data_IF_998898229561
#
_entry.id   IF_998898229561
#
_cell.length_a   1.000
_cell.length_b   1.000
_cell.length_c   1.000
_cell.angle_alpha   90.00
_cell.angle_beta   90.00
_cell.angle_gamma   90.00
#
_symmetry.space_group_name_H-M   'P 1'
#
loop_
_entity.id
_entity.type
_entity.pdbx_description
1 polymer ?
#
# COMPACT_ATOMS: atom_id res chain seq x y z
N UNK A 1 -20.89 0.13 0.34
CA UNK A 1 -19.27 0.19 0.36
C UNK A 1 -18.68 0.49 -0.42
N UNK A 2 -17.73 1.79 -0.79
CA UNK A 2 -17.35 2.44 -1.21
C UNK A 2 -15.95 2.28 -1.19
N UNK A 3 -14.40 2.31 -1.86
CA UNK A 3 -13.15 2.67 -2.02
C UNK A 3 -13.12 4.00 -2.18
N UNK A 4 -12.43 4.72 -0.52
CA UNK A 4 -11.82 5.38 -0.73
C UNK A 4 -11.12 5.92 -2.19
N UNK A 5 -10.67 7.20 -2.45
CA UNK A 5 -9.46 7.58 -3.39
C UNK A 5 -8.35 8.01 -2.71
N UNK A 6 -7.38 7.89 -2.48
CA UNK A 6 -6.47 8.33 -2.32
C UNK A 6 -5.11 8.65 -3.46
N UNK A 7 -4.92 10.13 -3.48
CA UNK A 7 -4.01 10.64 -4.34
C UNK A 7 -2.66 9.99 -3.47
N UNK A 8 -1.51 9.52 -4.70
CA UNK A 8 -0.76 9.29 -4.35
C UNK A 8 0.74 10.43 -4.52
N UNK A 9 1.03 10.66 -3.27
CA UNK A 9 1.97 11.93 -3.30
C UNK A 9 3.22 11.61 -3.80
N UNK A 10 4.03 10.86 -4.20
CA UNK A 10 4.90 10.78 -5.21
C UNK A 10 4.75 9.96 -6.68
N UNK A 11 5.70 10.26 -7.41
CA UNK A 11 5.64 9.24 -8.93
C UNK A 11 5.31 7.50 -8.27
N UNK A 12 6.33 7.25 -7.49
CA UNK A 12 6.51 6.19 -6.99
C UNK A 12 5.65 5.45 -5.96
N UNK A 13 4.68 6.38 -5.76
CA UNK A 13 3.96 5.74 -5.03
C UNK A 13 2.48 4.67 -5.18
N UNK A 14 2.41 4.83 -6.24
CA UNK A 14 1.55 3.91 -7.02
C UNK A 14 0.67 2.65 -6.66
N UNK A 15 1.98 1.69 -6.07
CA UNK A 15 1.72 0.60 -5.65
C UNK A 15 1.00 0.64 -4.34
N UNK A 16 2.06 1.12 -2.81
CA UNK A 16 1.47 1.92 -1.64
C UNK A 16 0.61 2.53 -1.30
N UNK A 17 0.08 3.52 -2.54
CA UNK A 17 -1.19 4.17 -2.09
C UNK A 17 -2.46 3.20 -2.90
N UNK A 18 -2.33 2.05 -3.82
CA UNK A 18 -3.07 1.14 -4.32
C UNK A 18 -3.81 0.25 -3.35
N UNK A 19 -2.60 -0.17 -2.33
CA UNK A 19 -2.84 -1.28 -0.91
C UNK A 19 -3.20 -0.32 0.28
N UNK A 20 -3.27 1.48 0.53
CA UNK A 20 -4.23 1.65 1.07
C UNK A 20 -5.09 1.45 1.13
N UNK A 21 -6.03 2.01 -0.13
CA UNK A 21 -7.29 2.12 -0.53
C UNK A 21 -8.12 0.89 -0.62
N UNK A 22 -7.03 -0.34 -0.54
CA UNK A 22 -8.07 -1.78 -0.18
C UNK A 22 -8.05 -1.87 1.13
N UNK A 23 -7.18 -1.46 2.13
CA UNK A 23 -6.93 -1.65 3.35
C UNK A 23 -7.48 -0.94 4.27
N UNK A 24 -7.59 0.47 3.91
CA UNK A 24 -9.18 1.32 3.87
C UNK A 24 -10.39 0.78 4.17
N UNK A 25 -10.42 0.49 2.69
CA UNK A 25 -12.03 -0.02 2.49
C UNK A 25 -12.43 -1.69 3.44
N UNK A 26 -11.52 -2.30 3.94
CA UNK A 26 -11.41 -3.31 4.38
C UNK A 26 -11.44 -3.14 6.05
N UNK A 27 -10.84 -2.08 6.66
CA UNK A 27 -11.31 -1.36 7.86
C UNK A 27 -10.42 -0.98 8.28
N UNK A 28 -8.88 -1.24 7.56
CA UNK A 28 -7.41 -0.94 8.28
C UNK A 28 -6.83 0.33 7.70
N UNK A 29 -6.89 1.44 8.39
CA UNK A 29 -6.21 2.90 8.45
C UNK A 29 -5.02 2.28 8.75
N UNK A 30 -4.04 2.84 7.36
CA UNK A 30 -2.35 2.57 7.52
C UNK A 30 -2.52 4.18 6.70
N UNK A 31 -0.86 4.63 7.76
CA UNK A 31 0.00 5.80 7.01
C UNK A 31 0.44 5.13 5.85
N UNK A 32 0.43 6.51 5.34
CA UNK A 32 1.46 6.26 4.07
C UNK A 32 3.08 5.82 4.30
N UNK A 33 3.58 6.20 5.90
CA UNK A 33 5.08 6.17 5.79
C UNK A 33 5.23 4.73 6.60
N UNK A 34 4.10 3.84 7.31
CA UNK A 34 4.08 2.84 7.81
C UNK A 34 3.96 1.78 6.11
N UNK A 35 3.15 2.54 5.16
CA UNK A 35 3.39 1.51 4.19
C UNK A 35 4.60 1.88 3.35
N UNK A 36 5.18 2.82 3.04
CA UNK A 36 6.79 2.79 2.53
C UNK A 36 7.45 1.87 3.15
N UNK A 37 7.77 1.70 4.36
CA UNK A 37 8.41 0.64 5.21
C UNK A 37 7.80 -0.55 4.84
N UNK A 38 6.74 -1.12 4.89
CA UNK A 38 6.14 -2.32 4.62
C UNK A 38 6.66 -3.13 2.87
N UNK A 39 6.19 -1.51 2.01
CA UNK A 39 6.05 -1.88 0.98
C UNK A 39 7.97 -2.48 0.25
N UNK A 40 8.79 -1.78 1.47
CA UNK A 40 9.83 -1.29 0.96
C UNK A 40 10.50 -0.23 0.01
N UNK A 41 9.56 0.79 -0.09
CA UNK A 41 9.52 1.47 -1.88
C UNK A 41 11.11 2.09 -1.62
N UNK A 42 11.50 1.89 -3.45
CA UNK A 42 12.66 2.25 -3.57
C UNK A 42 13.05 3.88 -4.37
N UNK A 43 13.65 4.30 -4.32
CA UNK A 43 13.69 5.26 -6.14
C UNK A 43 12.90 4.91 -7.48
N UNK A 44 13.49 3.27 -7.63
CA UNK A 44 12.33 3.08 -8.58
C UNK A 44 10.87 2.40 -8.90
N UNK A 45 10.82 2.79 -7.33
CA UNK A 45 9.25 2.35 -7.46
C UNK A 45 9.03 0.90 -5.89
N UNK A 46 8.18 0.11 -6.24
CA UNK A 46 7.82 -1.11 -5.50
C UNK A 46 7.59 -2.36 -6.95
N UNK A 47 8.19 -3.07 -5.80
CA UNK A 47 8.00 -4.95 -7.26
C UNK A 47 6.95 -5.49 -6.33
N UNK A 48 6.48 -6.44 -7.25
CA UNK A 48 5.41 -7.27 -6.58
C UNK A 48 5.29 -7.88 -5.52
N UNK A 49 6.58 -8.54 -5.24
CA UNK A 49 6.97 -9.31 -3.75
C UNK A 49 6.90 -7.96 -2.68
N UNK A 50 7.47 -6.95 -2.96
CA UNK A 50 7.08 -6.15 -1.98
C UNK A 50 5.83 -5.82 -1.58
N UNK A 51 5.31 -5.67 -2.18
CA UNK A 51 3.85 -5.34 -2.28
C UNK A 51 2.78 -6.56 -1.89
N UNK A 52 3.56 -7.72 -2.18
CA UNK A 52 2.70 -9.18 -1.54
C UNK A 52 2.92 -9.08 -0.25
N UNK A 53 4.41 -8.72 0.33
CA UNK A 53 4.88 -9.54 1.51
C UNK A 53 4.14 -8.03 2.83
N UNK A 54 4.36 -6.39 2.34
CA UNK A 54 3.02 -5.83 2.57
C UNK A 54 1.72 -5.82 2.75
N UNK A 55 1.11 -7.03 1.93
CA UNK A 55 0.28 -7.32 2.14
C UNK A 55 -0.09 -8.35 2.80
N UNK A 56 0.55 -9.19 2.87
CA UNK A 56 1.23 -10.32 3.98
C UNK A 56 0.79 -9.65 5.44
N UNK A 57 1.77 -9.25 5.48
CA UNK A 57 1.84 -8.50 7.23
C UNK A 57 0.92 -7.26 7.81
N UNK A 58 0.15 -6.56 7.00
CA UNK A 58 -1.36 -6.62 7.22
C UNK A 58 -2.03 -7.18 7.02
N UNK A 59 -2.23 -8.57 6.61
CA UNK A 59 -3.24 -9.45 7.35
C UNK A 59 -4.14 -9.76 6.22
N UNK A 60 -3.61 -9.66 5.12
CA UNK A 60 -4.31 -10.17 3.76
C UNK A 60 -3.55 -11.48 3.33
N UNK A 61 -4.50 -12.75 2.35
CA UNK A 61 -3.73 -13.40 1.56
C UNK A 61 -3.81 -13.48 0.55
N UNK A 62 -2.56 -13.22 -0.17
CA UNK A 62 -2.46 -12.99 -1.52
C UNK A 62 -1.52 -14.00 -2.06
#
# INVERSE_FOLDING_TARGET
MKFDFYKQMNTMDCGPTCLRMVANYYGQSITPAQLHAKTRLRRDGVSLLGLSDAAEDIGFRV
#
